data_IF_508405779199
#
_entry.id   IF_508405779199
#
_cell.length_a   1.000
_cell.length_b   1.000
_cell.length_c   1.000
_cell.angle_alpha   90.00
_cell.angle_beta   90.00
_cell.angle_gamma   90.00
#
_symmetry.space_group_name_H-M   'P 1'
#
loop_
_entity.id
_entity.type
_entity.pdbx_description
1 polymer ?
#
# COMPACT_ATOMS: atom_id res chain seq x y z
N UNK A 1 18.01 -0.25 -4.53
CA UNK A 1 17.03 -0.88 -4.12
C UNK A 1 16.00 -0.58 -3.12
N UNK A 2 14.99 -1.20 -3.02
CA UNK A 2 14.07 -0.63 -1.84
C UNK A 2 14.67 -1.39 -0.63
N UNK A 3 14.98 -0.74 0.68
CA UNK A 3 15.03 -1.77 1.99
C UNK A 3 13.99 -2.06 2.10
N UNK A 4 13.86 -2.67 3.51
CA UNK A 4 12.84 -3.50 4.23
C UNK A 4 11.43 -1.99 4.90
N UNK A 5 12.57 -0.73 5.27
CA UNK A 5 12.18 0.16 6.25
C UNK A 5 11.45 0.94 4.89
N UNK A 6 11.51 0.98 3.62
CA UNK A 6 11.39 1.77 2.69
C UNK A 6 10.40 1.30 1.72
N UNK A 7 10.20 -0.12 2.18
CA UNK A 7 9.01 -0.76 1.88
C UNK A 7 7.81 -0.31 2.37
N UNK A 8 7.78 -0.54 4.06
CA UNK A 8 7.04 -0.69 4.74
C UNK A 8 6.42 1.67 5.09
N UNK A 9 7.60 2.66 4.54
CA UNK A 9 7.41 3.19 4.77
C UNK A 9 6.18 3.91 3.69
N UNK A 10 6.57 3.55 2.30
CA UNK A 10 5.64 3.60 1.18
C UNK A 10 4.44 2.80 1.40
N UNK A 11 4.18 1.63 1.48
CA UNK A 11 2.92 0.85 1.86
C UNK A 11 1.76 1.85 2.86
N UNK A 12 2.95 2.23 3.87
CA UNK A 12 1.83 2.84 4.81
C UNK A 12 1.39 4.03 4.43
N UNK A 13 2.26 4.89 3.81
CA UNK A 13 1.86 6.01 2.54
C UNK A 13 0.89 6.12 1.96
N UNK A 14 1.03 4.73 0.90
CA UNK A 14 0.48 4.70 -0.04
C UNK A 14 -1.52 4.70 0.75
N UNK A 15 -1.46 3.55 1.91
CA UNK A 15 -2.70 2.94 2.06
C UNK A 15 -3.20 3.97 3.03
N UNK A 16 -2.85 5.05 4.08
CA UNK A 16 -3.56 5.75 4.94
C UNK A 16 -3.28 7.01 3.97
N UNK A 17 -2.75 7.27 2.96
CA UNK A 17 -2.48 8.77 2.19
C UNK A 17 -2.81 8.83 0.98
N UNK A 18 -3.27 7.50 0.11
CA UNK A 18 -3.28 7.81 -1.19
C UNK A 18 -2.42 8.16 -2.33
N UNK A 19 -0.95 8.00 -1.78
CA UNK A 19 -0.03 8.72 -2.06
C UNK A 19 0.75 7.98 -3.61
N UNK A 20 0.98 8.45 -4.59
CA UNK A 20 1.05 7.99 -5.86
C UNK A 20 2.96 7.82 -6.00
N UNK A 21 3.94 6.97 -6.56
CA UNK A 21 4.59 7.48 -7.03
C UNK A 21 5.61 8.48 -7.10
N UNK A 22 5.04 9.19 -7.84
CA UNK A 22 5.56 11.08 -8.29
C UNK A 22 5.77 11.96 -6.97
N UNK A 23 4.30 11.68 -6.15
CA UNK A 23 4.06 12.46 -4.71
C UNK A 23 5.50 11.42 -3.97
N UNK A 24 5.46 10.16 -3.39
CA UNK A 24 6.53 9.45 -2.46
C UNK A 24 7.78 10.35 -3.10
N UNK A 25 7.93 10.33 -4.33
CA UNK A 25 9.16 10.81 -4.58
C UNK A 25 9.92 12.14 -3.86
N UNK A 26 8.81 13.06 -4.39
CA UNK A 26 8.73 14.37 -4.34
C UNK A 26 9.18 14.82 -2.81
N UNK A 27 8.12 13.84 -1.96
CA UNK A 27 8.50 14.02 -0.26
C UNK A 27 9.65 13.16 0.27
N UNK A 28 10.34 12.22 -0.23
CA UNK A 28 11.14 11.60 -0.15
C UNK A 28 12.40 11.84 -1.37
N UNK A 29 13.27 13.04 -1.46
CA UNK A 29 14.09 13.36 -2.46
C UNK A 29 15.45 12.39 -2.39
N UNK A 30 15.82 12.66 -0.65
CA UNK A 30 16.61 11.66 -0.25
C UNK A 30 17.17 10.36 -0.26
N UNK A 31 16.10 9.73 -0.45
CA UNK A 31 16.13 8.59 -0.42
C UNK A 31 16.53 7.41 -1.69
N UNK A 32 16.73 8.30 -2.75
CA UNK A 32 17.12 7.97 -4.14
C UNK A 32 16.65 6.51 -4.54
N UNK A 33 15.01 6.63 -3.98
CA UNK A 33 14.05 5.23 -4.71
C UNK A 33 13.97 5.87 -6.53
N UNK A 34 14.09 3.97 -6.91
CA UNK A 34 14.02 4.41 -7.80
C UNK A 34 12.69 4.62 -8.76
N UNK A 35 11.91 5.28 -9.72
CA UNK A 35 10.71 5.70 -9.99
C UNK A 35 10.06 4.05 -10.39
N UNK A 36 10.67 3.43 -11.11
CA UNK A 36 10.44 2.21 -11.66
C UNK A 36 10.41 1.07 -10.41
N UNK A 37 11.15 1.15 -9.00
CA UNK A 37 10.92 0.09 -8.18
C UNK A 37 9.57 0.88 -7.45
N UNK A 38 9.56 1.86 -6.97
CA UNK A 38 8.27 2.59 -6.50
C UNK A 38 7.41 1.95 -7.26
N UNK A 39 7.05 2.83 -8.53
CA UNK A 39 5.98 1.88 -9.35
C UNK A 39 5.53 0.13 -8.93
N UNK A 40 6.30 -0.78 -9.45
CA UNK A 40 6.46 -2.10 -8.95
C UNK A 40 5.78 -2.17 -7.35
N UNK A 41 6.75 -1.52 -6.48
CA UNK A 41 5.70 -2.05 -5.53
C UNK A 41 4.08 -1.26 -5.02
N UNK A 42 4.23 -0.16 -5.65
CA UNK A 42 3.08 0.17 -5.58
C UNK A 42 1.82 -0.37 -6.26
N UNK A 43 2.36 -1.06 -7.04
CA UNK A 43 1.03 -1.92 -8.18
C UNK A 43 0.86 -3.35 -7.18
N UNK A 44 2.19 -3.70 -6.51
CA UNK A 44 2.07 -4.68 -5.49
C UNK A 44 1.44 -4.42 -4.24
N UNK A 45 0.70 -3.18 -3.85
CA UNK A 45 0.22 -2.79 -2.73
C UNK A 45 -0.98 -2.87 -3.09
N UNK A 46 -1.02 -1.74 -3.98
CA UNK A 46 -3.03 -2.18 -4.57
C UNK A 46 -3.34 -3.19 -5.21
N UNK A 47 -2.63 -4.19 -5.82
CA UNK A 47 -3.55 -5.84 -5.63
C UNK A 47 -3.86 -6.16 -4.34
N UNK A 48 -2.56 -6.19 -3.54
CA UNK A 48 -2.51 -6.84 -1.98
C UNK A 48 -3.96 -6.09 -1.16
N UNK A 49 -3.96 -4.69 -1.32
CA UNK A 49 -5.16 -3.75 -0.76
C UNK A 49 -6.42 -4.43 -1.45
N UNK A 50 -6.61 -4.56 -2.39
CA UNK A 50 -7.95 -4.79 -3.61
C UNK A 50 -8.25 -6.46 -2.65
N UNK A 51 -7.22 -7.70 -3.01
CA UNK A 51 -7.32 -8.86 -2.47
C UNK A 51 -7.95 -8.50 -0.97
N UNK A 52 -7.07 -8.42 -0.03
CA UNK A 52 -7.50 -8.08 1.63
C UNK A 52 -8.82 -7.05 1.74
N UNK A 53 -8.86 -6.03 1.19
CA UNK A 53 -10.33 -5.67 0.97
C UNK A 53 -11.51 -5.90 0.72
N UNK A 54 -11.40 -7.26 -0.41
CA UNK A 54 -12.62 -7.97 -0.72
C UNK A 54 -12.85 -8.90 0.66
N UNK A 55 -11.56 -10.01 1.39
CA UNK A 55 -11.33 -10.63 1.73
C UNK A 55 -12.09 -9.95 2.93
N UNK A 56 -11.18 -9.13 3.85
CA UNK A 56 -11.89 -8.54 4.96
C UNK A 56 -13.01 -7.78 4.75
N UNK A 57 -13.72 -7.58 4.31
CA UNK A 57 -15.29 -6.92 3.65
C UNK A 57 -16.08 -8.22 4.23
N UNK A 58 -15.77 -8.82 3.29
CA UNK A 58 -16.89 -10.17 3.03
C UNK A 58 -16.51 -10.73 4.60
N UNK A 59 -15.72 -11.11 5.14
CA UNK A 59 -15.43 -11.98 6.34
C UNK A 59 -15.94 -10.76 7.44
N UNK A 60 -16.40 -9.52 7.51
CA UNK A 60 -16.85 -8.54 8.23
C UNK A 60 -17.95 -8.93 8.08
N UNK A 61 -18.43 -8.70 7.11
CA UNK A 61 -19.89 -8.52 6.83
C UNK A 61 -20.23 -10.01 7.52
N UNK A 62 -20.09 -11.33 6.80
CA UNK A 62 -20.32 -12.18 7.76
C UNK A 62 -20.06 -12.14 9.30
N UNK A 63 -19.19 -11.59 10.01
CA UNK A 63 -19.17 -11.94 11.52
C UNK A 63 -20.18 -11.32 11.89
N UNK A 64 -20.49 -9.80 10.79
CA UNK A 64 -21.54 -8.31 11.73
C UNK A 64 -22.98 -9.26 11.31
N UNK A 65 -23.13 -10.42 10.40
CA UNK A 65 -24.54 -11.14 10.10
C UNK A 65 -24.80 -12.19 11.31
N UNK A 66 -23.45 -13.05 11.51
CA UNK A 66 -23.02 -14.15 12.46
C UNK A 66 -23.46 -13.69 13.52
N UNK A 67 -23.14 -12.38 14.40
CA UNK A 67 -23.17 -11.83 15.88
C UNK A 67 -24.68 -11.27 15.84
N UNK A 68 -25.45 -10.99 14.74
CA UNK A 68 -26.40 -10.81 15.33
C UNK A 68 -27.28 -11.75 15.34
#
# INVERSE_FOLDING_TARGET
MLSKEDRVLIKMLRVAKGYGAKRLMAEFPRRNWSLAAVKRLLQKIDLWVILFRNSYFSKVKADLYESM
#
